data_IF_338867049234
#
_entry.id   IF_338867049234
#
_cell.length_a   1.000
_cell.length_b   1.000
_cell.length_c   1.000
_cell.angle_alpha   90.00
_cell.angle_beta   90.00
_cell.angle_gamma   90.00
#
_symmetry.space_group_name_H-M   'P 1'
#
loop_
_entity.id
_entity.type
_entity.pdbx_description
1 polymer ?
#
# COMPACT_ATOMS: atom_id res chain seq x y z
N UNK A 1 1.12 20.37 27.52
CA UNK A 1 1.16 20.37 26.23
C UNK A 1 -0.66 20.78 26.07
N UNK A 2 -0.87 21.58 24.88
CA UNK A 2 -2.31 21.12 24.60
C UNK A 2 -2.15 19.88 23.58
N UNK A 3 -3.71 19.53 23.79
CA UNK A 3 -4.23 18.22 23.22
C UNK A 3 -4.06 18.84 21.88
N UNK A 4 -3.24 17.36 21.36
CA UNK A 4 -3.25 17.26 19.45
C UNK A 4 -4.83 16.68 18.68
N UNK A 5 -4.74 17.11 17.41
CA UNK A 5 -5.73 16.48 16.72
C UNK A 5 -4.96 14.83 17.09
N UNK A 6 -5.85 13.71 15.80
CA UNK A 6 -5.18 12.54 15.72
C UNK A 6 -4.26 12.71 14.43
N UNK A 7 -4.99 13.25 13.46
CA UNK A 7 -3.83 14.06 12.30
C UNK A 7 -2.27 14.83 12.67
N UNK A 8 -2.91 15.61 13.62
CA UNK A 8 -1.37 15.89 14.04
C UNK A 8 -0.64 15.61 14.91
N UNK A 9 -0.75 14.57 15.87
CA UNK A 9 -0.07 13.74 15.91
C UNK A 9 0.47 12.63 15.55
N UNK A 10 -0.41 12.11 14.61
CA UNK A 10 0.41 11.06 13.59
C UNK A 10 1.35 11.64 12.60
N UNK A 11 1.22 12.88 11.83
CA UNK A 11 2.17 13.51 11.32
C UNK A 11 3.46 14.14 12.13
N UNK A 12 3.18 14.88 13.06
CA UNK A 12 4.55 15.17 13.80
C UNK A 12 5.17 14.08 13.91
N UNK A 13 4.35 12.82 14.84
CA UNK A 13 5.43 11.14 14.63
C UNK A 13 6.49 11.13 13.40
N UNK A 14 5.27 11.24 12.50
CA UNK A 14 5.79 11.03 11.09
C UNK A 14 7.40 11.36 10.95
N UNK A 15 7.56 13.03 11.37
CA UNK A 15 8.40 13.90 11.05
C UNK A 15 9.21 14.11 12.21
N UNK A 16 9.57 12.80 13.21
CA UNK A 16 10.48 12.77 13.79
C UNK A 16 10.32 14.28 15.44
N UNK A 17 8.80 14.86 15.23
CA UNK A 17 8.47 16.26 15.89
C UNK A 17 8.29 15.99 17.02
N UNK A 18 7.91 16.52 18.22
CA UNK A 18 7.71 16.75 19.67
C UNK A 18 5.63 16.63 18.99
N UNK A 19 5.40 15.00 20.06
CA UNK A 19 3.83 14.84 20.07
C UNK A 19 3.69 15.07 21.91
N UNK A 20 1.93 15.01 21.62
CA UNK A 20 1.51 14.87 23.19
C UNK A 20 1.42 13.37 23.91
N UNK A 21 1.11 12.43 22.73
CA UNK A 21 1.95 11.25 23.13
C UNK A 21 2.06 10.36 22.14
N UNK A 22 2.32 9.30 22.46
CA UNK A 22 2.65 8.70 21.29
C UNK A 22 1.50 7.99 20.37
N UNK A 23 1.75 8.31 18.78
CA UNK A 23 0.61 7.92 17.97
C UNK A 23 0.25 6.30 18.30
N UNK A 24 -1.24 6.05 17.79
CA UNK A 24 -1.39 4.78 17.33
C UNK A 24 -1.87 4.62 15.99
N UNK A 25 -1.31 4.29 15.26
CA UNK A 25 -1.52 3.99 13.92
C UNK A 25 -1.39 2.90 13.16
N UNK A 26 -2.20 2.23 12.29
CA UNK A 26 -2.13 1.28 11.33
C UNK A 26 -2.08 1.69 10.03
N UNK A 27 -1.06 1.59 9.19
CA UNK A 27 -0.58 1.36 7.71
C UNK A 27 -1.05 0.14 6.80
N UNK A 28 -1.62 -0.73 7.26
CA UNK A 28 -1.83 -1.92 6.91
C UNK A 28 -3.79 -2.38 7.31
N UNK A 29 -3.94 -3.59 6.98
CA UNK A 29 -5.50 -3.47 6.96
C UNK A 29 -6.20 -3.75 8.54
N UNK A 30 -7.02 -2.96 9.10
CA UNK A 30 -7.25 -2.69 10.17
C UNK A 30 -8.50 -4.35 10.11
N UNK A 31 -8.88 -4.59 9.12
CA UNK A 31 -10.82 -5.58 9.00
C UNK A 31 -10.26 -6.96 9.91
N UNK A 32 -11.21 -6.98 10.38
CA UNK A 32 -11.69 -8.74 11.41
C UNK A 32 -13.32 -8.29 11.05
N UNK A 33 -13.94 -9.38 10.93
CA UNK A 33 -15.31 -10.12 11.19
C UNK A 33 -15.92 -9.21 11.99
N UNK A 34 -15.79 -8.99 13.02
CA UNK A 34 -16.01 -8.45 14.20
C UNK A 34 -16.54 -6.69 13.82
N UNK A 35 -15.03 -6.15 13.18
CA UNK A 35 -15.30 -4.95 12.73
C UNK A 35 -16.58 -4.95 11.37
N UNK A 36 -16.36 -5.86 10.57
CA UNK A 36 -17.44 -5.85 9.60
C UNK A 36 -18.72 -5.50 9.83
N UNK A 37 -19.19 -6.89 11.22
CA UNK A 37 -20.57 -7.04 11.76
C UNK A 37 -21.13 -5.71 12.36
N UNK A 38 -19.87 -4.89 12.89
CA UNK A 38 -20.10 -4.00 14.04
C UNK A 38 -20.40 -2.60 13.20
N UNK A 39 -20.17 -2.18 11.50
CA UNK A 39 -20.22 -1.50 10.55
C UNK A 39 -21.40 -1.91 9.70
N UNK A 40 -21.48 -2.83 9.75
CA UNK A 40 -22.39 -3.62 8.78
C UNK A 40 -21.82 -3.63 7.17
N UNK A 41 -20.80 -3.69 6.86
CA UNK A 41 -19.89 -3.92 5.79
C UNK A 41 -18.71 -4.54 5.77
N UNK A 42 -19.08 -5.24 4.91
CA UNK A 42 -18.01 -7.21 4.96
C UNK A 42 -17.64 -7.40 3.92
N UNK A 43 -16.78 -7.93 3.45
CA UNK A 43 -15.75 -8.47 2.58
C UNK A 43 -16.90 -9.80 1.76
N UNK A 44 -16.75 -10.14 0.53
CA UNK A 44 -15.68 -9.20 -0.36
C UNK A 44 -16.39 -7.65 -0.86
N UNK A 45 -17.19 -7.69 -0.87
CA UNK A 45 -18.11 -6.02 -1.67
C UNK A 45 -17.33 -4.75 -0.88
N UNK A 46 -16.66 -4.43 0.31
CA UNK A 46 -16.09 -3.23 0.81
C UNK A 46 -15.13 -3.20 -0.35
N UNK A 47 -14.37 -4.10 -1.16
CA UNK A 47 -13.54 -4.63 -2.08
C UNK A 47 -13.54 -4.03 -3.47
N UNK A 48 -14.70 -3.52 -3.72
CA UNK A 48 -15.52 -2.89 -4.66
C UNK A 48 -16.40 -1.61 -4.76
N UNK A 49 -16.89 -1.06 -3.56
CA UNK A 49 -18.02 -0.28 -3.27
C UNK A 49 -17.32 0.61 -1.88
N UNK A 50 -17.28 1.92 -2.72
CA UNK A 50 -16.33 2.85 -1.52
C UNK A 50 -17.15 3.76 -0.68
N UNK A 51 -18.56 3.50 -0.44
CA UNK A 51 -19.02 3.55 1.05
C UNK A 51 -18.92 2.94 2.21
N UNK A 52 -19.18 0.97 1.65
CA UNK A 52 -18.82 -0.17 2.21
C UNK A 52 -17.60 0.05 2.63
N UNK A 53 -16.42 0.11 1.75
CA UNK A 53 -14.62 0.47 2.02
C UNK A 53 -14.64 1.43 3.26
N UNK A 54 -15.48 3.03 2.96
CA UNK A 54 -15.09 4.23 4.17
C UNK A 54 -15.80 3.56 5.26
N UNK A 55 -16.30 3.31 5.22
CA UNK A 55 -17.30 2.95 6.68
C UNK A 55 -16.50 1.62 7.31
N UNK A 56 -15.98 0.67 6.67
CA UNK A 56 -15.24 -0.20 7.46
C UNK A 56 -13.79 0.20 7.79
N UNK A 57 -13.37 1.01 7.07
CA UNK A 57 -12.02 1.74 7.45
C UNK A 57 -12.15 3.21 8.72
N UNK A 58 -13.20 3.48 8.72
CA UNK A 58 -13.27 4.63 9.61
C UNK A 58 -13.60 3.75 11.65
N UNK A 59 -14.11 2.15 11.12
CA UNK A 59 -13.96 1.10 12.49
C UNK A 59 -12.60 1.44 13.34
N UNK A 60 -11.48 1.80 12.59
CA UNK A 60 -10.06 1.61 12.89
C UNK A 60 -10.16 2.94 14.25
N UNK A 61 -10.97 4.28 13.53
CA UNK A 61 -10.18 5.30 14.68
C UNK A 61 -12.20 5.60 15.33
N UNK A 62 -13.36 4.88 15.11
CA UNK A 62 -13.96 5.13 15.75
C UNK A 62 -14.46 3.74 16.91
N UNK A 63 -13.95 2.73 16.71
CA UNK A 63 -13.96 1.63 17.60
C UNK A 63 -12.58 1.30 17.96
N UNK A 64 -11.22 1.23 17.61
CA UNK A 64 -10.01 0.98 18.06
C UNK A 64 -9.41 1.79 18.45
N UNK A 65 -10.12 3.19 18.17
CA UNK A 65 -9.01 4.46 19.04
C UNK A 65 -8.10 4.73 18.09
N UNK A 66 -7.36 4.45 17.08
CA UNK A 66 -6.24 4.85 15.98
C UNK A 66 -6.51 6.25 15.87
N UNK A 67 -5.06 6.36 15.60
CA UNK A 67 -5.34 7.93 14.88
C UNK A 67 -5.10 8.37 13.58
N UNK A 68 -5.13 7.26 13.16
CA UNK A 68 -5.30 7.15 11.90
C UNK A 68 -7.02 5.78 10.67
N UNK A 69 -6.91 6.46 9.62
CA UNK A 69 -8.09 5.59 9.07
C UNK A 69 -7.48 5.06 7.51
N UNK A 70 -7.43 3.90 7.34
CA UNK A 70 -6.56 3.31 6.18
C UNK A 70 -7.87 2.33 4.93
N UNK A 71 -8.10 3.18 4.04
CA UNK A 71 -9.72 2.68 3.50
C UNK A 71 -8.84 1.56 2.47
N UNK A 72 -8.54 0.76 2.74
CA UNK A 72 -8.01 -0.45 1.71
C UNK A 72 -7.82 -1.89 2.61
N UNK A 73 -8.08 -3.17 1.71
CA UNK A 73 -8.48 -4.57 2.72
C UNK A 73 -7.81 -5.40 1.63
N UNK A 74 -7.30 -5.05 0.81
CA UNK A 74 -6.63 -5.95 -0.28
C UNK A 74 -5.21 -5.09 -0.93
N UNK A 75 -4.06 -6.49 -1.57
CA UNK A 75 -3.13 -6.33 -2.32
C UNK A 75 -3.38 -6.43 -3.80
N UNK A 76 -4.72 -6.67 -4.14
CA UNK A 76 -4.83 -6.82 -5.51
C UNK A 76 -5.41 -6.33 -5.94
N UNK A 77 -5.97 -4.86 -5.80
CA UNK A 77 -6.68 -3.52 -6.45
C UNK A 77 -5.75 -3.41 -8.09
N UNK A 78 -4.90 -3.34 -8.21
CA UNK A 78 -3.88 -2.86 -8.87
C UNK A 78 -3.54 -3.76 -9.86
N UNK A 79 -3.58 -5.28 -9.67
CA UNK A 79 -3.65 -6.31 -11.03
C UNK A 79 -5.06 -6.18 -11.40
N UNK A 80 -6.12 -6.57 -10.40
CA UNK A 80 -7.53 -5.93 -11.12
C UNK A 80 -7.32 -5.01 -12.45
N UNK A 81 -7.36 -3.86 -11.67
CA UNK A 81 -7.13 -2.98 -12.55
C UNK A 81 -6.48 -2.83 -14.02
N UNK A 82 -5.42 -3.59 -14.01
CA UNK A 82 -4.30 -4.14 -14.99
C UNK A 82 -5.61 -5.28 -16.05
N UNK A 83 -6.87 -5.90 -15.64
CA UNK A 83 -7.77 -6.68 -15.98
C UNK A 83 -7.33 -7.92 -15.53
N UNK A 84 -6.77 -8.35 -14.75
CA UNK A 84 -6.30 -9.91 -14.70
C UNK A 84 -7.74 -10.44 -13.62
N UNK A 85 -8.00 -11.43 -13.62
CA UNK A 85 -9.11 -12.04 -12.82
C UNK A 85 -8.52 -12.30 -11.35
N UNK A 86 -9.58 -11.71 -10.53
CA UNK A 86 -9.38 -11.79 -9.24
C UNK A 86 -10.29 -12.52 -8.36
N UNK A 87 -9.95 -13.11 -7.64
CA UNK A 87 -11.01 -14.01 -6.43
C UNK A 87 -10.92 -13.28 -5.43
N UNK A 88 -12.36 -12.32 -4.83
CA UNK A 88 -12.21 -11.26 -4.11
C UNK A 88 -12.49 -12.00 -2.87
N UNK A 89 -12.15 -13.31 -2.53
CA UNK A 89 -12.33 -14.10 -1.11
C UNK A 89 -14.27 -14.23 -0.97
N UNK A 90 -14.04 -14.58 0.45
CA UNK A 90 -14.87 -14.54 0.84
C UNK A 90 -15.26 -13.70 2.36
N UNK A 91 -16.20 -13.46 3.55
CA UNK A 91 -16.05 -13.19 4.53
C UNK A 91 -15.15 -13.15 5.63
N UNK A 92 -14.02 -14.21 5.48
CA UNK A 92 -13.00 -14.92 6.23
C UNK A 92 -11.47 -14.95 4.99
N UNK A 93 -11.84 -14.54 3.92
CA UNK A 93 -10.53 -15.19 3.06
C UNK A 93 -9.93 -14.11 2.51
N UNK A 94 -8.97 -13.69 2.49
CA UNK A 94 -8.39 -12.40 1.47
C UNK A 94 -8.30 -12.34 0.04
N UNK A 95 -8.67 -11.65 -0.73
CA UNK A 95 -8.32 -11.73 -1.96
C UNK A 95 -6.70 -12.35 -2.88
N UNK A 96 -7.38 -13.11 -4.09
CA UNK A 96 -6.02 -13.30 -4.69
C UNK A 96 -6.17 -13.57 -5.99
N UNK A 97 -5.25 -13.26 -6.76
CA UNK A 97 -4.86 -13.38 -8.46
C UNK A 97 -4.84 -14.58 -8.75
N UNK A 98 -5.91 -14.89 -9.72
CA UNK A 98 -5.86 -16.01 -9.92
C UNK A 98 -4.99 -16.44 -12.00
N UNK A 99 -4.43 -15.58 -12.02
CA UNK A 99 -3.65 -16.01 -13.35
C UNK A 99 -2.35 -14.75 -13.18
N UNK A 100 -1.40 -15.00 -13.60
CA UNK A 100 0.12 -14.08 -13.97
C UNK A 100 0.61 -14.53 -15.55
N UNK A 101 -0.05 -13.65 -16.15
CA UNK A 101 -0.38 -13.49 -17.55
C UNK A 101 0.73 -13.17 -17.87
N UNK A 102 1.44 -12.38 -17.98
CA UNK A 102 2.80 -11.56 -18.71
C UNK A 102 4.29 -12.16 -18.36
N UNK A 103 4.45 -12.42 -19.45
CA UNK A 103 5.72 -13.02 -19.17
C UNK A 103 6.85 -12.38 -19.47
N UNK A 104 6.70 -10.94 -20.33
CA UNK A 104 7.68 -10.18 -20.90
C UNK A 104 6.86 -8.79 -20.25
N UNK A 105 7.92 -7.74 -19.93
CA UNK A 105 7.50 -6.16 -19.50
C UNK A 105 6.96 -5.55 -20.43
N UNK A 106 6.92 -5.53 -21.56
CA UNK A 106 6.93 -4.96 -22.64
C UNK A 106 5.16 -5.64 -23.07
N UNK A 107 5.00 -6.59 -22.55
CA UNK A 107 3.35 -7.13 -22.88
C UNK A 107 2.82 -6.07 -22.09
N UNK A 108 3.36 -5.50 -20.95
CA UNK A 108 2.48 -4.66 -19.72
C UNK A 108 2.20 -3.56 -20.43
N UNK A 109 0.92 -3.27 -20.71
CA UNK A 109 0.11 -1.69 -20.92
C UNK A 109 -0.35 -1.32 -19.87
N UNK A 110 0.05 -0.14 -19.30
CA UNK A 110 -0.85 0.37 -18.36
C UNK A 110 -2.45 1.25 -18.58
N UNK A 111 -3.49 0.46 -18.73
CA UNK A 111 -4.10 1.47 -19.67
C UNK A 111 -4.59 2.61 -19.00
N UNK A 112 -4.87 3.42 -19.62
CA UNK A 112 -5.44 4.78 -19.77
C UNK A 112 -6.69 5.13 -18.70
N UNK A 113 -7.41 4.23 -18.51
CA UNK A 113 -8.63 4.23 -17.73
C UNK A 113 -8.33 3.26 -16.49
N UNK A 114 -6.97 3.07 -15.95
CA UNK A 114 -6.43 2.48 -15.06
C UNK A 114 -7.09 3.14 -13.38
N UNK A 115 -7.16 4.39 -13.80
CA UNK A 115 -7.52 5.33 -12.23
C UNK A 115 -9.44 4.95 -12.56
N UNK A 116 -9.10 4.69 -13.09
CA UNK A 116 -10.99 5.18 -13.68
C UNK A 116 -11.67 3.50 -12.82
N UNK A 117 -10.85 2.30 -13.22
CA UNK A 117 -11.15 1.17 -12.83
C UNK A 117 -11.96 1.09 -11.35
N UNK A 118 -12.83 0.08 -10.80
CA UNK A 118 -13.68 0.33 -9.77
C UNK A 118 -12.21 -0.21 -8.83
N UNK A 119 -11.61 -1.60 -8.84
CA UNK A 119 -10.56 -1.55 -7.46
C UNK A 119 -10.18 -0.46 -7.34
N UNK A 120 -9.55 0.23 -8.37
CA UNK A 120 -8.64 1.78 -7.98
C UNK A 120 -9.33 2.78 -7.36
N UNK A 121 -10.44 2.67 -8.44
CA UNK A 121 -11.43 4.17 -8.00
C UNK A 121 -12.33 3.68 -6.60
N UNK A 122 -12.71 2.89 -6.12
CA UNK A 122 -13.00 2.77 -5.10
C UNK A 122 -12.11 3.12 -4.15
N UNK A 123 -11.20 2.77 -3.72
CA UNK A 123 -10.05 3.53 -2.98
C UNK A 123 -9.81 4.90 -3.02
N UNK A 124 -10.13 5.35 -4.03
CA UNK A 124 -10.06 7.01 -4.48
C UNK A 124 -11.08 7.75 -3.84
N UNK A 125 -12.24 6.97 -3.69
CA UNK A 125 -13.36 7.44 -3.49
C UNK A 125 -13.68 7.21 -2.13
N UNK A 126 -13.48 6.31 -1.53
CA UNK A 126 -13.40 5.93 0.13
C UNK A 126 -12.54 6.85 0.63
N UNK A 127 -11.28 7.43 -0.18
CA UNK A 127 -10.51 8.63 0.65
C UNK A 127 -11.52 10.05 0.55
N UNK A 128 -11.89 10.20 -0.91
CA UNK A 128 -13.11 11.03 -1.01
C UNK A 128 -14.23 11.68 0.52
N UNK A 129 -14.74 10.27 0.46
CA UNK A 129 -15.53 9.91 1.62
C UNK A 129 -15.17 10.26 2.71
N UNK A 130 -13.95 9.89 3.10
CA UNK A 130 -13.92 10.33 4.45
C UNK A 130 -12.67 11.46 4.72
N UNK A 131 -12.54 11.98 3.77
CA UNK A 131 -12.18 13.32 3.89
C UNK A 131 -13.25 14.06 4.38
N UNK A 132 -14.35 14.08 3.37
CA UNK A 132 -15.32 15.12 3.69
C UNK A 132 -16.46 14.75 4.85
N UNK A 133 -15.89 13.51 5.83
CA UNK A 133 -16.30 12.97 6.84
C UNK A 133 -15.66 13.81 8.19
N UNK A 134 -14.29 13.43 8.02
CA UNK A 134 -13.26 13.34 9.13
C UNK A 134 -12.44 14.54 9.20
N UNK A 135 -12.62 15.44 7.62
CA UNK A 135 -11.69 17.19 7.12
C UNK A 135 -10.12 16.35 7.69
N UNK A 136 -9.87 17.14 8.75
CA UNK A 136 -8.69 17.49 9.18
C UNK A 136 -8.20 17.06 10.46
N UNK A 137 -9.36 16.34 10.94
CA UNK A 137 -9.41 15.60 12.49
C UNK A 137 -8.43 14.53 12.79
N UNK A 138 -8.76 13.51 11.70
CA UNK A 138 -7.59 12.19 11.73
C UNK A 138 -6.96 12.21 10.71
N UNK A 139 -5.88 11.20 10.61
CA UNK A 139 -4.95 10.90 9.31
C UNK A 139 -5.48 9.93 8.38
N UNK A 140 -5.55 10.05 7.56
CA UNK A 140 -5.51 9.45 5.91
C UNK A 140 -4.85 8.82 5.86
N UNK A 141 -4.94 7.79 5.36
CA UNK A 141 -3.90 6.70 5.03
C UNK A 141 -4.03 6.15 3.79
N UNK A 142 -3.38 6.34 2.49
CA UNK A 142 -3.45 5.67 1.70
C UNK A 142 -2.57 4.72 1.36
N UNK A 143 -3.03 3.63 0.79
CA UNK A 143 -1.50 2.59 -0.19
C UNK A 143 -1.45 2.26 -1.24
N UNK A 144 -0.78 1.80 -1.72
CA UNK A 144 -0.10 1.52 -3.03
C UNK A 144 0.85 0.18 -2.86
N UNK A 145 0.65 -0.69 -4.25
CA UNK A 145 1.42 -1.47 -4.11
C UNK A 145 3.35 -1.20 -4.54
N UNK A 146 3.99 -1.24 -4.16
CA UNK A 146 5.37 -1.40 -5.12
C UNK A 146 5.45 -2.37 -6.08
N UNK A 147 6.68 -1.51 -7.68
CA UNK A 147 6.86 -2.46 -8.18
C UNK A 147 6.96 -3.60 -8.09
N UNK A 148 7.77 -4.59 -6.67
CA UNK A 148 8.08 -5.50 -7.19
C UNK A 148 6.76 -6.59 -6.72
N UNK A 149 5.96 -6.34 -5.65
CA UNK A 149 4.67 -6.46 -5.74
C UNK A 149 4.00 -6.43 -6.88
N UNK A 150 3.92 -5.79 -7.22
CA UNK A 150 3.26 -5.79 -8.50
C UNK A 150 3.97 -6.81 -9.68
N UNK A 151 5.54 -6.72 -9.60
CA UNK A 151 5.38 -8.09 -10.91
C UNK A 151 5.38 -9.39 -10.28
N UNK A 152 5.15 -9.55 -8.88
CA UNK A 152 4.51 -11.17 -8.52
C UNK A 152 3.13 -11.32 -8.87
N UNK A 153 2.25 -10.21 -8.98
CA UNK A 153 0.98 -10.17 -9.36
C UNK A 153 0.97 -10.53 -10.89
N UNK A 154 1.44 -10.10 -11.73
CA UNK A 154 1.65 -9.86 -13.05
C UNK A 154 2.48 -11.15 -13.97
N UNK A 155 3.42 -11.47 -13.13
CA UNK A 155 4.36 -12.47 -13.72
C UNK A 155 4.41 -13.42 -12.87
N UNK A 156 4.01 -13.55 -11.44
CA UNK A 156 4.20 -14.74 -10.64
C UNK A 156 5.12 -14.70 -10.16
N UNK A 157 4.99 -14.93 -8.46
CA UNK A 157 6.21 -15.08 -7.52
C UNK A 157 7.43 -15.82 -7.79
N UNK A 158 7.58 -17.21 -8.09
CA UNK A 158 8.07 -17.89 -8.76
C UNK A 158 9.35 -17.56 -10.06
N UNK A 159 8.73 -16.70 -10.89
CA UNK A 159 8.94 -17.12 -12.22
C UNK A 159 10.35 -15.52 -11.90
N UNK A 160 8.83 -14.60 -11.29
CA UNK A 160 9.90 -13.49 -10.98
C UNK A 160 11.76 -13.72 -10.44
N UNK A 161 11.05 -14.38 -9.27
CA UNK A 161 12.42 -14.63 -8.42
C UNK A 161 13.44 -15.07 -8.77
N UNK A 162 12.83 -16.07 -9.75
CA UNK A 162 14.04 -16.99 -10.57
C UNK A 162 15.01 -15.79 -11.47
N UNK A 163 13.88 -15.09 -12.31
CA UNK A 163 14.52 -14.16 -13.32
C UNK A 163 15.91 -12.66 -12.80
N UNK A 164 15.79 -12.52 -11.13
CA UNK A 164 16.64 -12.22 -10.31
C UNK A 164 17.98 -12.70 -10.57
N UNK A 165 17.93 -13.71 -10.37
CA UNK A 165 19.30 -14.59 -11.09
C UNK A 165 19.79 -14.75 -12.56
N UNK A 166 18.52 -15.02 -13.06
CA UNK A 166 19.30 -15.75 -14.68
C UNK A 166 18.83 -14.45 -15.74
N UNK A 167 17.82 -13.33 -15.14
CA UNK A 167 17.90 -12.28 -16.10
C UNK A 167 17.35 -10.80 -15.63
N UNK A 168 18.86 -10.42 -14.81
CA UNK A 168 19.02 -9.56 -13.79
C UNK A 168 17.75 -8.19 -14.99
N UNK A 169 18.10 -8.37 -15.98
CA UNK A 169 18.09 -6.94 -16.35
C UNK A 169 16.45 -6.97 -16.77
N UNK A 170 15.81 -7.86 -17.09
CA UNK A 170 14.61 -7.95 -17.36
C UNK A 170 13.89 -8.01 -16.11
N UNK A 171 13.95 -8.18 -14.65
CA UNK A 171 13.92 -7.71 -13.64
C UNK A 171 13.56 -6.17 -13.51
N UNK A 172 14.81 -5.75 -13.93
CA UNK A 172 14.74 -3.88 -14.10
C UNK A 172 13.99 -3.15 -15.07
N UNK A 173 13.39 -4.08 -15.71
CA UNK A 173 12.37 -3.72 -16.77
C UNK A 173 11.29 -3.52 -16.20
N UNK A 174 10.73 -4.89 -15.60
CA UNK A 174 9.53 -4.69 -14.97
C UNK A 174 9.30 -3.53 -13.78
N UNK A 175 10.46 -3.76 -12.97
CA UNK A 175 10.70 -2.42 -12.21
C UNK A 175 10.71 -1.18 -12.61
N UNK A 176 10.98 -1.01 -13.77
CA UNK A 176 11.01 0.22 -14.20
C UNK A 176 9.48 0.78 -14.87
N UNK A 177 9.08 -0.06 -15.46
CA UNK A 177 7.30 -0.09 -15.99
C UNK A 177 6.72 -0.03 -15.07
N UNK A 178 6.72 -0.51 -13.98
CA UNK A 178 5.54 -0.94 -12.93
C UNK A 178 5.99 0.72 -12.14
N UNK A 179 7.00 0.95 -11.85
CA UNK A 179 7.20 2.25 -10.40
C UNK A 179 5.92 3.21 -10.67
N UNK A 180 6.01 3.47 -12.41
CA UNK A 180 4.79 4.74 -12.46
C UNK A 180 3.83 4.38 -12.53
N UNK A 181 3.38 2.87 -12.40
CA UNK A 181 1.41 2.40 -11.80
C UNK A 181 1.55 3.47 -10.31
N UNK A 182 2.71 2.70 -9.36
CA UNK A 182 2.89 3.30 -7.82
C UNK A 182 2.63 4.61 -8.03
N UNK A 183 3.09 5.30 -8.29
CA UNK A 183 3.54 6.80 -8.50
C UNK A 183 2.34 7.56 -8.48
N UNK A 184 1.51 7.09 -10.22
CA UNK A 184 0.44 7.64 -10.11
C UNK A 184 -0.22 7.57 -9.25
N UNK A 185 -0.70 5.94 -8.93
CA UNK A 185 -1.84 5.93 -7.71
C UNK A 185 -2.15 6.57 -6.62
N UNK A 186 -0.52 6.72 -5.73
CA UNK A 186 -0.34 7.28 -4.55
C UNK A 186 -0.80 8.91 -5.04
N UNK A 187 -0.11 9.49 -6.09
CA UNK A 187 -0.52 10.52 -5.66
C UNK A 187 -1.97 10.79 -6.30
N UNK A 188 -2.83 10.05 -6.60
CA UNK A 188 -4.27 10.19 -7.15
C UNK A 188 -5.20 10.28 -5.91
N UNK A 189 -4.41 9.08 -5.10
CA UNK A 189 -4.74 9.39 -3.34
C UNK A 189 -4.82 9.98 -2.63
N UNK A 190 -3.53 11.17 -2.66
CA UNK A 190 -3.13 12.44 -2.06
C UNK A 190 -4.45 13.00 -2.53
N UNK A 191 -4.67 13.15 -4.16
CA UNK A 191 -5.42 14.77 -4.77
C UNK A 191 -6.92 14.35 -3.90
N UNK A 192 -6.60 12.85 -3.60
CA UNK A 192 -8.49 12.28 -2.83
C UNK A 192 -8.58 12.44 -1.46
N UNK A 193 -7.60 13.48 -1.03
CA UNK A 193 -7.38 13.84 0.40
C UNK A 193 -6.52 12.64 1.02
N UNK A 194 -5.87 11.69 1.28
CA UNK A 194 -4.71 11.19 2.07
C UNK A 194 -3.89 12.21 2.66
N UNK A 195 -3.23 12.01 3.70
CA UNK A 195 -2.25 12.82 4.11
C UNK A 195 -0.83 12.06 4.40
N UNK A 196 -0.74 10.77 4.19
CA UNK A 196 0.07 9.80 3.80
C UNK A 196 -0.26 8.58 3.16
N UNK A 197 1.03 8.18 2.33
CA UNK A 197 0.33 6.89 1.29
C UNK A 197 1.68 5.27 1.82
N UNK A 198 0.81 4.75 2.36
CA UNK A 198 1.66 3.23 2.67
C UNK A 198 2.47 2.77 1.39
N UNK A 199 3.75 2.71 0.85
CA UNK A 199 4.14 1.91 -0.17
C UNK A 199 4.47 0.46 -0.08
N UNK A 200 4.22 -0.30 -0.24
CA UNK A 200 4.22 -1.93 0.38
C UNK A 200 4.69 -2.65 -0.44
N UNK A 201 6.19 -3.59 -0.47
CA UNK A 201 6.79 -4.41 -1.08
C UNK A 201 6.69 -5.11 -0.74
N UNK A 202 6.32 -6.80 -1.27
CA UNK A 202 6.75 -7.82 -0.69
C UNK A 202 8.14 -8.58 -0.80
N UNK A 203 9.02 -7.60 -0.13
CA UNK A 203 10.52 -8.39 -0.53
C UNK A 203 11.28 -8.85 0.58
N UNK A 204 10.19 -9.82 1.46
CA UNK A 204 10.84 -10.10 2.90
C UNK A 204 11.78 -11.07 3.23
N UNK A 205 12.82 -11.13 3.84
CA UNK A 205 13.70 -11.78 4.05
C UNK A 205 13.79 -13.11 4.02
N UNK A 206 12.79 -13.86 3.96
CA UNK A 206 12.31 -15.38 3.64
C UNK A 206 12.81 -15.74 1.78
N UNK A 207 12.51 -14.50 1.06
CA UNK A 207 12.62 -14.57 -0.09
C UNK A 207 13.49 -14.03 -1.01
N UNK A 208 13.96 -12.45 -0.12
CA UNK A 208 14.44 -11.42 -0.75
C UNK A 208 15.66 -11.24 -0.33
N UNK A 209 17.11 -11.35 -0.53
CA UNK A 209 17.98 -11.05 0.23
C UNK A 209 18.93 -9.76 0.27
N UNK A 210 19.13 -8.99 1.28
CA UNK A 210 19.27 -7.87 1.15
C UNK A 210 20.44 -6.90 0.47
N UNK A 211 21.23 -8.11 -0.95
CA UNK A 211 21.91 -7.65 -1.54
C UNK A 211 21.03 -7.61 -2.55
N UNK A 212 19.92 -8.32 -2.92
CA UNK A 212 18.95 -8.17 -4.09
C UNK A 212 18.20 -6.81 -3.70
N UNK A 213 17.66 -6.79 -2.58
CA UNK A 213 17.03 -5.41 -2.56
C UNK A 213 18.19 -4.17 -2.64
N UNK A 214 19.35 -4.04 -2.19
CA UNK A 214 20.04 -2.90 -2.21
C UNK A 214 20.43 -3.04 -3.96
N UNK A 215 20.32 -3.79 -4.71
CA UNK A 215 21.08 -3.97 -6.29
C UNK A 215 19.23 -3.58 -7.30
N UNK A 216 17.99 -3.98 -6.78
CA UNK A 216 16.97 -3.65 -7.76
C UNK A 216 16.19 -2.76 -7.05
N UNK A 217 15.61 -2.89 -5.72
CA UNK A 217 14.99 -1.76 -4.68
C UNK A 217 15.32 -1.27 -4.55
N UNK A 218 16.58 -0.55 -4.05
CA UNK A 218 16.93 0.63 -3.74
C UNK A 218 16.86 2.05 -4.41
N UNK A 219 17.56 1.50 -5.74
CA UNK A 219 17.65 2.68 -6.61
C UNK A 219 15.81 3.28 -7.25
N UNK A 220 14.71 2.21 -7.36
CA UNK A 220 13.38 1.84 -7.41
C UNK A 220 13.23 3.14 -6.43
N UNK A 221 13.58 2.43 -5.21
CA UNK A 221 12.85 3.36 -3.79
C UNK A 221 12.63 4.76 -3.75
N UNK A 222 14.30 5.22 -3.96
CA UNK A 222 14.88 6.23 -4.51
C UNK A 222 14.19 7.09 -5.66
N UNK A 223 13.70 6.54 -6.49
CA UNK A 223 13.21 7.39 -7.98
C UNK A 223 12.04 8.12 -7.25
N UNK A 224 11.32 6.84 -6.84
CA UNK A 224 9.60 6.56 -6.25
C UNK A 224 9.38 7.95 -5.57
N UNK A 225 9.95 7.95 -4.36
CA UNK A 225 9.91 8.85 -3.20
C UNK A 225 10.32 9.96 -3.34
N UNK A 226 10.79 10.79 -4.50
CA UNK A 226 11.49 11.82 -5.30
C UNK A 226 9.69 12.25 -6.20
N UNK A 227 8.98 11.55 -6.61
CA UNK A 227 8.32 11.32 -7.53
C UNK A 227 6.32 11.25 -6.67
N UNK A 228 6.61 11.06 -5.98
CA UNK A 228 5.27 11.43 -4.93
C UNK A 228 5.35 12.64 -4.38
N UNK A 229 3.92 13.17 -4.16
CA UNK A 229 4.07 14.38 -3.64
C UNK A 229 4.04 14.36 -2.24
N UNK A 230 3.80 13.36 -1.57
CA UNK A 230 3.47 14.00 -0.03
C UNK A 230 4.15 12.66 0.91
N UNK A 231 4.07 12.30 2.42
CA UNK A 231 5.23 11.59 2.82
C UNK A 231 4.58 9.94 2.42
N UNK A 232 5.83 9.21 3.08
CA UNK A 232 5.30 7.60 2.10
C UNK A 232 6.04 6.92 3.47
N UNK A 233 4.91 5.79 3.79
CA UNK A 233 5.58 4.66 5.01
C UNK A 233 6.15 3.57 3.91
N UNK A 234 7.10 2.76 3.81
CA UNK A 234 7.61 1.83 3.33
C UNK A 234 7.09 0.72 4.34
N UNK A 235 6.27 0.00 3.77
CA UNK A 235 5.94 -1.33 4.35
C UNK A 235 6.81 -2.91 4.00
N UNK A 236 7.09 -3.49 4.53
CA UNK A 236 8.06 -4.78 3.96
C UNK A 236 7.91 -6.33 5.24
N UNK A 237 6.79 -7.40 4.77
CA UNK A 237 6.90 -8.10 5.73
C UNK A 237 8.12 -8.66 6.15
N UNK A 238 7.69 -9.48 7.33
CA UNK A 238 8.84 -10.74 8.04
C UNK A 238 10.18 -9.85 8.19
N UNK A 239 11.38 -10.73 8.28
CA UNK A 239 12.61 -9.93 9.08
C UNK A 239 13.10 -9.25 7.90
N UNK A 240 13.11 -8.21 8.06
CA UNK A 240 14.45 -6.88 7.32
C UNK A 240 15.41 -6.40 8.10
N UNK A 241 15.58 -7.20 9.42
CA UNK A 241 16.86 -6.63 9.96
C UNK A 241 18.35 -6.25 9.37
N UNK A 242 18.58 -7.30 8.35
CA UNK A 242 19.70 -7.31 7.44
C UNK A 242 20.02 -6.28 6.41
N UNK A 243 19.04 -5.19 6.22
CA UNK A 243 19.06 -4.81 5.32
C UNK A 243 18.06 -2.97 5.83
N UNK A 244 18.70 -2.63 7.07
CA UNK A 244 17.33 -1.44 7.61
C UNK A 244 18.46 -0.39 7.31
N UNK A 245 19.65 -0.64 7.03
CA UNK A 245 20.98 0.25 6.55
C UNK A 245 20.51 1.14 5.01
N UNK A 246 19.78 -0.02 3.93
CA UNK A 246 19.64 0.43 3.03
C UNK A 246 17.86 0.90 3.39
N UNK A 247 16.84 0.58 3.70
CA UNK A 247 15.88 0.76 3.71
C UNK A 247 15.82 2.55 3.95
N UNK A 248 16.77 2.73 5.56
CA UNK A 248 16.83 4.37 5.77
C UNK A 248 17.58 5.11 4.75
N UNK A 249 18.34 5.02 3.75
CA UNK A 249 18.80 5.47 2.43
C UNK A 249 17.53 5.72 1.16
N UNK A 250 16.33 5.08 1.49
CA UNK A 250 15.43 4.64 0.33
C UNK A 250 14.63 6.07 0.28
N UNK A 251 14.52 6.84 1.34
CA UNK A 251 14.11 8.35 0.67
C UNK A 251 12.27 8.15 1.43
N UNK A 252 11.58 7.43 2.02
CA UNK A 252 10.46 7.30 2.77
C UNK A 252 10.92 7.89 3.51
N UNK A 253 9.61 8.24 4.32
CA UNK A 253 9.45 9.58 5.67
C UNK A 253 9.47 8.68 7.04
N UNK A 254 8.90 7.51 6.79
CA UNK A 254 8.79 6.49 7.73
C UNK A 254 9.28 4.55 7.52
N UNK A 255 9.71 3.97 8.15
CA UNK A 255 9.30 2.70 7.96
C UNK A 255 8.54 1.47 8.62
N UNK A 256 7.83 0.89 8.53
CA UNK A 256 6.40 0.15 9.26
C UNK A 256 7.32 -1.33 8.85
N UNK A 257 7.60 -1.85 10.13
CA UNK A 257 8.48 -3.13 10.10
C UNK A 257 7.45 -4.27 10.52
N UNK A 258 7.83 -5.45 10.50
CA UNK A 258 7.26 -6.55 11.16
C UNK A 258 7.49 -6.87 12.85
N UNK A 259 6.57 -7.66 13.80
CA UNK A 259 7.31 -7.81 14.82
C UNK A 259 8.39 -8.81 14.80
N UNK A 260 9.07 -9.35 13.59
CA UNK A 260 10.47 -10.40 13.50
C UNK A 260 11.49 -9.70 13.41
N UNK A 261 11.40 -8.25 13.36
CA UNK A 261 12.53 -7.18 13.33
C UNK A 261 13.31 -6.68 14.59
#
# INVERSE_FOLDING_TARGET
MCAMTPKERFLRALYRERVDRIPVGNPTSVATVESMEACGAYFPDVHLDPEKMARLAATGYEILGFDTIAPYFSVQQEAAAFGLKVDWGTIDTMPDVLENPYEDPEEIVVPDDFLDRPPVRTVIEALRILKKEYGDHVCLVGKVMGPWTLSYHLHGVQNFLVKTILDPDKVRRFLDKLKSVSVMFANAQFDAGADVVTFADHATGDLVSAACYRDFLLPIHQEVTREIKGPTILHICGDTTDRLEYIAQAGFTCFHFDSKV
#
